data_IF_915619871164
#
_entry.id   IF_915619871164
#
_cell.length_a   1.000
_cell.length_b   1.000
_cell.length_c   1.000
_cell.angle_alpha   90.00
_cell.angle_beta   90.00
_cell.angle_gamma   90.00
#
_symmetry.space_group_name_H-M   'P 1'
#
loop_
_entity.id
_entity.type
_entity.pdbx_description
1 polymer ?
#
# COMPACT_ATOMS: atom_id res chain seq x y z
N UNK A 1 37.90 25.95 -12.27
CA UNK A 1 37.31 25.02 -12.92
C UNK A 1 37.30 23.87 -11.52
N UNK A 2 36.11 23.83 -11.02
CA UNK A 2 35.86 22.74 -10.12
C UNK A 2 34.74 21.88 -10.93
N UNK A 3 35.33 20.68 -11.41
CA UNK A 3 34.59 19.80 -12.20
C UNK A 3 33.29 19.26 -10.66
N UNK A 4 31.94 19.70 -10.39
CA UNK A 4 31.54 17.93 -9.44
C UNK A 4 31.49 17.50 -10.06
N UNK A 5 31.95 16.28 -9.88
CA UNK A 5 31.95 14.90 -9.81
C UNK A 5 30.91 14.38 -9.39
N UNK A 6 29.50 14.81 -9.09
CA UNK A 6 28.48 14.24 -8.50
C UNK A 6 27.31 13.97 -9.62
N UNK A 7 27.44 12.68 -10.23
CA UNK A 7 26.17 11.65 -10.82
C UNK A 7 26.23 10.62 -10.59
N UNK A 8 26.99 9.98 -9.61
CA UNK A 8 27.51 8.63 -9.42
C UNK A 8 25.86 8.11 -9.05
N UNK A 9 25.44 7.04 -9.98
CA UNK A 9 24.54 5.73 -9.67
C UNK A 9 23.13 7.08 -9.68
N UNK A 10 22.55 6.96 -11.06
CA UNK A 10 21.05 6.91 -11.24
C UNK A 10 21.01 5.85 -12.07
N UNK A 11 20.93 4.70 -11.57
CA UNK A 11 20.39 3.15 -12.16
C UNK A 11 18.73 3.41 -11.13
N UNK A 12 18.33 4.71 -12.22
CA UNK A 12 17.04 4.64 -12.31
C UNK A 12 16.49 3.10 -12.10
N UNK A 13 16.06 2.49 -11.20
CA UNK A 13 15.16 1.05 -11.35
C UNK A 13 13.95 2.31 -11.24
N UNK A 14 13.58 2.67 -12.29
CA UNK A 14 12.03 3.16 -12.80
C UNK A 14 10.72 2.80 -11.71
N UNK A 15 10.70 3.23 -10.71
CA UNK A 15 9.80 2.46 -9.86
C UNK A 15 8.49 2.42 -10.32
N UNK A 16 7.84 1.63 -10.91
CA UNK A 16 6.68 1.61 -11.55
C UNK A 16 5.49 1.45 -10.74
N UNK A 17 4.45 2.21 -10.85
CA UNK A 17 3.19 1.81 -9.94
C UNK A 17 2.34 0.95 -11.06
N UNK A 18 1.91 -0.29 -10.44
CA UNK A 18 1.37 -0.73 -11.10
C UNK A 18 -0.69 -0.92 -10.20
N UNK A 19 -1.58 -0.87 -11.36
CA UNK A 19 -2.25 -1.17 -10.63
C UNK A 19 -3.13 -2.54 -10.87
N UNK A 20 -3.63 -3.30 -9.55
CA UNK A 20 -3.62 -4.66 -9.46
C UNK A 20 -4.88 -5.16 -10.63
N UNK A 21 -5.05 -6.38 -11.04
CA UNK A 21 -6.30 -6.40 -11.73
C UNK A 21 -7.31 -6.74 -10.95
N UNK A 22 -7.24 -7.90 -10.07
CA UNK A 22 -7.93 -8.32 -9.46
C UNK A 22 -7.50 -8.74 -7.74
N UNK A 23 -8.76 -9.57 -7.26
CA UNK A 23 -7.88 -9.83 -5.83
C UNK A 23 -7.16 -10.32 -5.43
N UNK A 24 -6.92 -11.22 -6.83
CA UNK A 24 -5.88 -12.71 -6.55
C UNK A 24 -4.60 -12.43 -6.75
N UNK A 25 -4.51 -11.21 -7.27
CA UNK A 25 -2.95 -10.14 -7.76
C UNK A 25 -3.05 -9.51 -6.23
N UNK A 26 -3.73 -9.08 -5.62
CA UNK A 26 -3.50 -8.20 -4.34
C UNK A 26 -3.33 -9.11 -3.36
N UNK A 27 -4.02 -10.06 -3.36
CA UNK A 27 -3.63 -11.48 -2.70
C UNK A 27 -2.11 -11.83 -2.31
N UNK A 28 -2.05 -12.67 -3.84
CA UNK A 28 -0.66 -12.71 -3.68
C UNK A 28 0.82 -11.85 -3.65
N UNK A 29 0.69 -10.86 -3.81
CA UNK A 29 1.75 -9.42 -3.39
C UNK A 29 1.62 -9.47 -2.34
N UNK A 30 0.48 -9.16 -1.10
CA UNK A 30 0.66 -8.79 0.11
C UNK A 30 1.61 -10.41 0.82
N UNK A 31 0.85 -11.89 0.44
CA UNK A 31 1.51 -12.58 0.83
C UNK A 31 2.82 -13.20 0.12
N UNK A 32 3.51 -12.49 -0.62
CA UNK A 32 4.77 -12.88 -0.95
C UNK A 32 5.64 -11.91 -0.24
N UNK A 33 4.86 -11.07 0.65
CA UNK A 33 5.46 -10.33 1.74
C UNK A 33 5.62 -10.33 3.17
N UNK A 34 4.99 -11.64 3.44
CA UNK A 34 4.61 -12.35 4.63
C UNK A 34 3.40 -11.10 5.25
N UNK A 35 2.65 -10.61 4.29
CA UNK A 35 1.36 -9.51 4.59
C UNK A 35 0.02 -10.24 4.64
N UNK A 36 -0.67 -9.98 5.64
CA UNK A 36 -1.96 -10.11 6.37
C UNK A 36 -2.92 -8.84 5.89
N UNK A 37 -3.96 -9.05 5.39
CA UNK A 37 -5.00 -7.88 5.54
C UNK A 37 -5.19 -7.31 7.00
N UNK A 38 -5.70 -6.22 7.19
CA UNK A 38 -6.40 -5.61 8.26
C UNK A 38 -7.44 -4.57 7.95
N UNK A 39 -8.08 -4.17 8.47
CA UNK A 39 -9.04 -3.26 8.50
C UNK A 39 -9.18 -2.20 10.03
N UNK A 40 -8.91 -0.79 9.67
CA UNK A 40 -8.90 0.01 10.61
C UNK A 40 -10.72 0.77 10.75
N UNK A 41 -11.66 0.32 11.76
CA UNK A 41 -12.66 0.84 12.22
C UNK A 41 -12.54 1.84 12.68
N UNK A 42 -12.21 3.00 11.87
CA UNK A 42 -12.08 4.31 12.36
C UNK A 42 -12.29 5.37 11.62
N UNK A 43 -13.76 5.88 12.38
CA UNK A 43 -14.65 6.87 11.63
C UNK A 43 -14.10 8.07 11.60
N UNK A 44 -12.61 8.77 12.24
CA UNK A 44 -11.92 9.87 12.84
C UNK A 44 -10.97 10.17 11.55
N UNK A 45 -10.61 8.80 10.60
CA UNK A 45 -9.77 8.63 10.01
C UNK A 45 -10.35 9.39 8.52
N UNK A 46 -10.59 10.93 9.01
CA UNK A 46 -10.79 11.81 7.50
C UNK A 46 -10.12 11.56 6.36
N UNK A 47 -8.28 11.48 6.71
CA UNK A 47 -7.41 11.41 5.60
C UNK A 47 -6.87 10.50 5.17
N UNK A 48 -7.11 9.38 5.45
CA UNK A 48 -6.77 8.44 5.16
C UNK A 48 -8.42 7.49 4.20
N UNK A 49 -9.11 8.46 3.55
CA UNK A 49 -10.48 7.28 3.57
C UNK A 49 -10.94 5.87 3.39
N UNK A 50 -9.76 5.01 3.45
CA UNK A 50 -9.53 3.61 2.98
C UNK A 50 -8.88 2.98 4.65
N UNK A 51 -9.64 2.61 5.21
CA UNK A 51 -9.80 1.70 6.78
C UNK A 51 -8.99 0.26 5.89
N UNK A 52 -8.37 0.13 5.17
CA UNK A 52 -7.76 -0.96 4.63
C UNK A 52 -5.92 -0.87 4.93
N UNK A 53 -5.65 -2.00 5.23
CA UNK A 53 -3.86 -1.77 5.27
C UNK A 53 -4.21 -3.37 5.54
N UNK A 54 -2.36 -3.75 5.18
CA UNK A 54 -1.72 -5.25 5.08
C UNK A 54 -0.62 -4.81 6.02
N UNK A 55 -0.94 -5.72 7.04
CA UNK A 55 -0.17 -5.51 8.54
C UNK A 55 1.17 -6.80 7.95
N UNK A 56 2.61 -6.33 7.57
CA UNK A 56 3.65 -6.74 7.64
C UNK A 56 4.44 -7.44 8.97
N UNK A 57 4.96 -8.18 8.67
CA UNK A 57 5.85 -8.25 10.31
C UNK A 57 7.01 -8.07 10.56
N UNK A 58 7.19 -7.36 11.16
CA UNK A 58 8.17 -6.78 11.65
C UNK A 58 8.32 -4.77 11.12
N UNK A 59 7.28 -4.77 10.42
CA UNK A 59 7.21 -3.50 9.58
C UNK A 59 6.25 -2.42 10.97
N UNK A 60 6.93 -1.78 10.83
CA UNK A 60 5.45 -0.34 12.16
C UNK A 60 4.92 0.48 11.31
N UNK A 61 3.97 -0.15 10.65
CA UNK A 61 2.81 1.02 9.63
C UNK A 61 1.90 1.63 11.03
N UNK A 62 2.24 3.26 10.72
CA UNK A 62 2.47 4.50 11.51
C UNK A 62 0.60 4.15 11.21
N UNK A 63 0.02 4.11 10.30
CA UNK A 63 -1.85 3.71 10.34
C UNK A 63 -2.03 2.72 11.26
N UNK A 64 -1.51 1.25 11.79
CA UNK A 64 -1.75 0.52 12.39
C UNK A 64 -0.91 0.71 13.60
N UNK A 65 -0.47 1.71 14.10
CA UNK A 65 0.14 2.40 15.37
C UNK A 65 -0.15 3.29 16.23
N UNK A 66 -1.77 3.74 15.71
CA UNK A 66 -2.03 4.86 16.20
C UNK A 66 -3.07 4.54 17.18
N UNK A 67 -2.61 4.17 18.39
CA UNK A 67 -2.95 3.63 19.84
C UNK A 67 -4.54 4.16 19.55
N UNK A 68 -5.07 5.06 19.19
CA UNK A 68 -6.36 5.74 19.31
C UNK A 68 -7.67 4.92 18.04
N UNK A 69 -6.81 4.31 17.42
CA UNK A 69 -7.57 3.53 16.07
C UNK A 69 -7.82 2.27 16.64
N UNK A 70 -9.44 1.91 16.46
CA UNK A 70 -9.63 0.67 16.44
C UNK A 70 -9.24 -0.32 15.09
N UNK A 71 -8.26 -0.90 15.15
CA UNK A 71 -7.72 -1.98 14.06
C UNK A 71 -7.75 -3.54 14.29
N UNK A 72 -8.43 -3.65 13.85
CA UNK A 72 -9.07 -5.16 13.04
C UNK A 72 -8.04 -6.26 12.60
N UNK A 73 -6.60 -6.43 13.60
CA UNK A 73 -5.80 -7.54 13.16
C UNK A 73 -6.14 -8.89 12.22
N UNK A 74 -5.48 -10.01 11.37
CA UNK A 74 -6.19 -10.91 10.91
C UNK A 74 -7.66 -10.82 10.36
N UNK A 75 -8.00 -10.47 9.70
CA UNK A 75 -8.99 -9.89 8.95
C UNK A 75 -9.27 -11.10 8.08
N UNK A 76 -10.22 -11.80 7.10
CA UNK A 76 -10.39 -12.50 5.99
C UNK A 76 -10.24 -11.77 4.72
N UNK A 77 -9.34 -12.16 3.72
CA UNK A 77 -9.04 -11.92 2.13
C UNK A 77 -10.76 -11.41 1.70
N UNK A 78 -11.46 -12.25 1.67
CA UNK A 78 -12.92 -11.96 1.89
C UNK A 78 -13.75 -10.55 2.26
N UNK A 79 -13.61 -10.66 3.12
CA UNK A 79 -13.82 -9.26 4.14
C UNK A 79 -13.18 -7.86 3.95
N UNK A 80 -11.77 -7.94 3.41
CA UNK A 80 -11.16 -6.66 2.68
C UNK A 80 -11.26 -6.62 1.64
N UNK A 81 -11.50 -7.81 1.01
CA UNK A 81 -12.07 -7.41 -0.42
C UNK A 81 -13.49 -6.77 -0.41
N UNK A 82 -14.01 -7.03 0.22
CA UNK A 82 -15.67 -6.26 0.45
C UNK A 82 -15.48 -4.97 0.78
N UNK A 83 -14.75 -4.61 1.56
CA UNK A 83 -14.82 -2.96 1.68
C UNK A 83 -13.92 -2.24 1.23
N UNK A 84 -12.61 -3.09 -0.07
CA UNK A 84 -12.18 -2.39 -0.89
C UNK A 84 -13.49 -2.11 -2.21
N UNK A 85 -14.25 -3.16 -2.09
CA UNK A 85 -15.27 -3.00 -3.57
C UNK A 85 -16.07 -1.88 -3.22
N UNK A 86 -16.69 -1.79 -1.79
CA UNK A 86 -17.86 -1.01 -1.30
C UNK A 86 -17.07 0.36 -1.45
N UNK A 87 -15.85 0.27 -1.16
CA UNK A 87 -15.71 2.35 -1.17
C UNK A 87 -14.98 2.59 -2.89
N UNK A 88 -15.32 1.41 -3.97
CA UNK A 88 -14.69 1.92 -5.04
C UNK A 88 -13.35 1.87 -5.33
N UNK A 89 -12.32 1.35 -4.85
CA UNK A 89 -11.09 1.74 -4.99
C UNK A 89 -10.26 0.70 -5.62
N UNK A 90 -8.90 1.45 -6.06
CA UNK A 90 -8.39 -0.10 -6.90
C UNK A 90 -6.84 -0.05 -5.93
N UNK A 91 -6.29 -0.98 -5.52
CA UNK A 91 -4.75 -1.35 -5.32
C UNK A 91 -3.89 -1.09 -6.41
N UNK A 92 -2.73 -0.38 -5.67
CA UNK A 92 -1.80 0.08 -6.70
C UNK A 92 -0.39 -0.41 -5.70
N UNK A 93 0.75 -0.69 -6.35
CA UNK A 93 1.55 -1.22 -5.97
C UNK A 93 3.18 -1.62 -7.15
N UNK A 94 4.25 -1.51 -6.30
CA UNK A 94 5.36 -1.44 -6.95
C UNK A 94 5.41 -2.42 -7.24
N UNK A 95 6.56 -2.69 -8.47
CA UNK A 95 6.81 -4.03 -9.06
C UNK A 95 8.21 -4.57 -7.97
N UNK A 96 8.82 -3.85 -7.32
CA UNK A 96 9.97 -4.25 -6.16
C UNK A 96 9.04 -5.36 -5.44
N UNK A 97 9.50 -6.38 -5.46
CA UNK A 97 9.54 -7.81 -5.20
C UNK A 97 9.84 -7.83 -3.61
N UNK A 98 11.20 -7.08 -3.16
CA UNK A 98 11.55 -6.83 -1.70
C UNK A 98 11.39 -5.37 -1.36
N UNK A 99 10.65 -4.88 -1.10
CA UNK A 99 10.82 -3.38 -1.03
C UNK A 99 11.07 -3.05 -0.04
N UNK A 100 12.00 -2.21 0.89
CA UNK A 100 12.70 -1.84 2.24
C UNK A 100 11.88 -1.31 3.26
N UNK A 101 10.68 -1.19 3.10
CA UNK A 101 9.61 -0.57 3.46
C UNK A 101 8.21 -1.24 3.20
N UNK A 102 7.26 -2.33 2.88
CA UNK A 102 6.06 -3.00 2.36
C UNK A 102 4.88 -1.87 2.45
N UNK A 103 4.59 -1.02 3.39
CA UNK A 103 3.89 0.04 3.95
C UNK A 103 3.97 1.40 2.85
N UNK A 104 5.25 1.31 2.31
CA UNK A 104 5.65 2.47 1.40
C UNK A 104 4.98 1.80 -0.14
N UNK A 105 5.18 0.77 -0.38
CA UNK A 105 5.43 -0.26 -1.69
C UNK A 105 3.77 0.04 -2.00
N UNK A 106 2.82 -0.29 -1.21
CA UNK A 106 1.15 0.21 -1.74
C UNK A 106 0.68 1.58 -1.44
N UNK A 107 -0.59 1.55 -2.14
CA UNK A 107 -1.73 2.75 -1.96
C UNK A 107 -2.38 2.26 -2.71
N UNK A 108 -4.10 3.04 -1.53
CA UNK A 108 -5.33 2.68 -2.46
C UNK A 108 -5.49 3.83 -3.25
N UNK A 109 -6.11 3.75 -4.28
CA UNK A 109 -6.28 4.66 -5.24
C UNK A 109 -7.87 5.18 -5.67
N UNK A 110 -8.49 6.04 -5.99
CA UNK A 110 -9.53 5.75 -6.99
C UNK A 110 -9.61 5.09 -8.14
N UNK A 111 -10.34 3.79 -8.52
CA UNK A 111 -10.58 2.87 -9.41
C UNK A 111 -10.51 3.66 -11.01
N UNK A 112 -11.38 5.30 -10.70
CA UNK A 112 -11.44 5.52 -12.16
C UNK A 112 -10.23 6.66 -12.18
N UNK A 113 -9.64 7.20 -11.92
CA UNK A 113 -8.40 7.93 -12.18
C UNK A 113 -7.42 7.23 -11.07
N UNK A 114 -6.45 6.53 -11.24
CA UNK A 114 -5.45 5.79 -10.36
C UNK A 114 -4.45 6.36 -10.50
N UNK A 115 -3.72 7.27 -11.04
CA UNK A 115 -2.97 7.97 -11.22
C UNK A 115 -3.07 10.16 -10.98
N UNK A 116 -4.11 9.67 -10.64
CA UNK A 116 -4.53 11.55 -9.94
C UNK A 116 -3.80 11.66 -8.52
N UNK A 117 -2.52 13.11 -8.91
CA UNK A 117 -2.06 13.09 -7.92
C UNK A 117 -0.56 12.19 -7.83
N UNK A 118 -0.18 11.70 -9.15
CA UNK A 118 0.83 10.92 -9.09
C UNK A 118 2.00 11.99 -9.84
N UNK A 119 1.88 13.43 -9.72
CA UNK A 119 2.51 14.03 -10.64
C UNK A 119 3.69 14.72 -10.02
#
# INVERSE_FOLDING_TARGET
>A
IYLCNFCCYDEFMEQFWMVAKDHKEIQKWAESLDGKPAIIEDPEVGGDNVGLRIDFPGVKDEGLLSENRNTTRDVSWERFFEVLESKNMAFMHTNEEKPRNPSMAYKFVNRESPFEGTI
#
